data_IF_657689415101
#
_entry.id   IF_657689415101
#
_cell.length_a   1.000
_cell.length_b   1.000
_cell.length_c   1.000
_cell.angle_alpha   90.00
_cell.angle_beta   90.00
_cell.angle_gamma   90.00
#
_symmetry.space_group_name_H-M   'P 1'
#
loop_
_entity.id
_entity.type
_entity.pdbx_description
1 polymer ?
#
# COMPACT_ATOMS: atom_id res chain seq x y z
N UNK A 1 -13.30 -45.67 -28.17
CA UNK A 1 -12.56 -44.37 -28.19
C UNK A 1 -11.73 -44.80 -27.49
N UNK A 2 -10.63 -44.70 -27.65
CA UNK A 2 -9.28 -45.78 -26.22
C UNK A 2 -9.31 -44.69 -25.21
N UNK A 3 -9.13 -45.40 -23.70
CA UNK A 3 -9.25 -44.05 -22.74
C UNK A 3 -8.01 -43.67 -22.88
N UNK A 4 -6.84 -44.15 -23.37
CA UNK A 4 -5.26 -43.48 -23.54
C UNK A 4 -5.36 -42.33 -24.20
N UNK A 5 -6.09 -42.44 -25.56
CA UNK A 5 -6.11 -41.79 -26.49
C UNK A 5 -6.53 -40.13 -25.88
N UNK A 6 -7.93 -40.54 -25.48
CA UNK A 6 -8.74 -39.33 -24.38
C UNK A 6 -7.43 -38.45 -23.21
N UNK A 7 -7.03 -39.66 -22.72
CA UNK A 7 -6.06 -39.25 -21.38
C UNK A 7 -4.90 -38.24 -21.54
N UNK A 8 -4.22 -38.80 -23.03
CA UNK A 8 -3.01 -38.57 -23.93
C UNK A 8 -3.81 -36.69 -24.01
N UNK A 9 -4.96 -36.79 -24.86
CA UNK A 9 -5.58 -35.64 -25.15
C UNK A 9 -5.48 -34.40 -24.21
N UNK A 10 -6.36 -34.87 -23.32
CA UNK A 10 -6.52 -34.29 -22.28
C UNK A 10 -5.42 -33.70 -21.41
N UNK A 11 -4.74 -34.49 -21.09
CA UNK A 11 -2.99 -34.30 -20.76
C UNK A 11 -1.96 -33.02 -22.02
N UNK A 12 -2.41 -33.36 -22.88
CA UNK A 12 -1.85 -32.10 -24.18
C UNK A 12 -2.30 -31.21 -23.84
N UNK A 13 -3.73 -31.24 -23.77
CA UNK A 13 -4.40 -29.82 -23.38
C UNK A 13 -4.43 -29.06 -22.17
N UNK A 14 -3.86 -30.11 -21.39
CA UNK A 14 -3.68 -29.48 -19.89
C UNK A 14 -2.42 -28.67 -19.53
N UNK A 15 -1.25 -29.37 -20.83
CA UNK A 15 -0.03 -28.34 -20.76
C UNK A 15 -0.49 -27.69 -21.61
N UNK A 16 -1.16 -27.18 -22.51
CA UNK A 16 -0.97 -25.80 -23.50
C UNK A 16 -1.92 -24.48 -22.91
N UNK A 17 -2.60 -24.81 -21.73
CA UNK A 17 -3.53 -24.26 -20.80
C UNK A 17 -2.87 -22.82 -20.03
N UNK A 18 -1.64 -22.86 -19.97
CA UNK A 18 -1.12 -22.09 -19.42
C UNK A 18 0.02 -21.22 -20.35
N UNK A 19 -0.48 -19.65 -19.91
CA UNK A 19 0.13 -18.52 -21.33
C UNK A 19 1.92 -18.83 -20.62
N UNK A 20 2.52 -18.40 -21.21
CA UNK A 20 4.05 -17.61 -21.46
C UNK A 20 4.21 -16.76 -20.80
N UNK A 21 3.12 -15.83 -20.82
CA UNK A 21 3.17 -14.34 -20.55
C UNK A 21 1.20 -14.29 -20.14
N UNK A 22 1.58 -13.02 -19.26
CA UNK A 22 -0.06 -12.25 -18.89
C UNK A 22 0.33 -11.16 -18.11
N UNK A 23 -0.96 -10.08 -18.45
CA UNK A 23 -0.83 -9.07 -17.44
C UNK A 23 -2.05 -9.07 -16.77
N UNK A 24 -1.96 -8.50 -15.46
CA UNK A 24 -3.55 -8.48 -15.44
C UNK A 24 -3.61 -7.37 -13.92
N UNK A 25 -5.05 -6.91 -13.65
CA UNK A 25 -5.23 -5.99 -12.60
C UNK A 25 -6.02 -7.09 -11.29
N UNK A 26 -5.63 -6.09 -10.25
CA UNK A 26 -6.29 -7.11 -8.75
C UNK A 26 -6.92 -5.64 -7.72
N UNK A 27 -7.58 -6.11 -7.03
CA UNK A 27 -7.77 -5.74 -5.88
C UNK A 27 -6.85 -6.13 -4.58
N UNK A 28 -6.31 -4.96 -3.73
CA UNK A 28 -5.25 -5.58 -3.00
C UNK A 28 -5.26 -4.66 -1.37
N UNK A 29 -6.24 -5.26 -0.53
CA UNK A 29 -6.31 -4.79 0.62
C UNK A 29 -5.38 -5.73 1.47
N UNK A 30 -5.20 -4.84 2.53
CA UNK A 30 -3.91 -4.99 3.46
C UNK A 30 -4.37 -5.40 4.54
N UNK A 31 -3.65 -5.92 5.83
CA UNK A 31 -4.18 -6.49 6.76
C UNK A 31 -2.59 -6.46 7.96
N UNK A 32 -2.57 -5.73 8.58
CA UNK A 32 -1.67 -5.61 9.41
C UNK A 32 -0.53 -4.63 9.79
N UNK A 33 -0.80 -4.06 8.82
CA UNK A 33 -0.24 -2.56 8.42
C UNK A 33 -0.91 -1.29 9.58
N UNK A 34 -0.50 -0.91 10.53
CA UNK A 34 -0.81 -0.15 11.84
C UNK A 34 -0.29 0.78 11.67
N UNK A 35 -0.47 2.03 12.32
CA UNK A 35 -0.23 3.38 12.70
C UNK A 35 0.24 3.45 14.27
N UNK A 36 1.55 3.59 14.82
CA UNK A 36 1.20 3.69 15.72
C UNK A 36 0.99 5.05 16.04
N UNK A 37 -0.35 4.69 17.41
CA UNK A 37 -1.05 5.74 17.90
C UNK A 37 -0.27 6.94 18.43
N UNK A 38 -0.38 7.92 18.02
CA UNK A 38 0.31 9.31 18.54
C UNK A 38 -0.49 9.78 19.85
N UNK A 39 0.42 9.72 20.85
CA UNK A 39 -0.38 10.50 22.56
C UNK A 39 -0.46 11.70 21.93
N UNK A 40 -1.40 12.29 22.91
CA UNK A 40 -1.81 13.68 22.87
C UNK A 40 -0.61 14.45 23.63
N UNK A 41 0.25 15.41 23.10
CA UNK A 41 1.01 15.82 23.52
C UNK A 41 1.41 16.91 22.88
N UNK A 42 1.85 17.73 23.92
CA UNK A 42 2.00 19.69 23.27
C UNK A 42 3.22 19.92 21.64
N UNK A 43 2.88 20.77 21.58
CA UNK A 43 4.00 20.94 20.27
C UNK A 43 5.14 21.73 20.77
N UNK A 44 6.03 21.65 20.68
CA UNK A 44 7.04 22.17 20.62
C UNK A 44 8.35 22.87 19.27
N UNK A 45 8.41 24.02 19.51
CA UNK A 45 8.87 24.59 18.41
C UNK A 45 9.85 25.29 18.93
N UNK A 46 11.28 25.52 18.56
CA UNK A 46 12.34 25.90 19.13
C UNK A 46 12.60 25.95 20.48
N UNK A 47 12.09 25.32 21.19
CA UNK A 47 12.20 24.58 22.31
C UNK A 47 11.34 25.18 23.46
N UNK A 48 10.20 26.30 22.89
CA UNK A 48 9.22 26.84 23.45
C UNK A 48 8.08 26.10 23.18
N UNK A 49 7.38 25.93 24.34
CA UNK A 49 5.78 24.79 24.25
C UNK A 49 4.64 25.99 23.70
N UNK A 50 3.92 25.46 23.31
CA UNK A 50 2.61 26.06 22.31
C UNK A 50 1.69 25.48 23.74
N UNK A 51 0.58 26.27 23.03
CA UNK A 51 -0.81 25.57 24.26
C UNK A 51 -1.03 25.12 23.56
N UNK A 52 -1.07 24.56 22.38
CA UNK A 52 -1.81 23.25 21.52
C UNK A 52 -1.05 21.76 21.37
N UNK A 53 -1.67 20.71 22.01
CA UNK A 53 -1.40 19.76 21.95
C UNK A 53 -1.83 18.66 20.71
N UNK A 54 -0.95 17.70 20.26
CA UNK A 54 -1.43 17.51 18.61
C UNK A 54 -1.49 15.85 19.18
N UNK A 55 -2.62 15.02 18.14
CA UNK A 55 -2.58 13.80 18.28
C UNK A 55 -2.96 13.17 16.86
N UNK A 56 -2.88 11.65 16.65
CA UNK A 56 -3.49 11.36 15.60
C UNK A 56 -3.91 9.61 15.82
N UNK A 57 -4.86 9.11 15.53
CA UNK A 57 -5.20 7.50 15.74
C UNK A 57 -4.62 6.52 14.51
N UNK A 58 -4.85 5.51 14.42
CA UNK A 58 -4.82 4.66 14.00
C UNK A 58 -5.17 4.75 12.07
N UNK A 59 -4.79 3.53 10.96
CA UNK A 59 -5.52 3.40 10.16
C UNK A 59 -6.93 3.30 10.00
N UNK A 60 -7.86 3.44 9.48
CA UNK A 60 -8.89 3.14 9.04
C UNK A 60 -9.15 1.82 8.83
N UNK A 61 -8.67 1.82 7.43
CA UNK A 61 -8.48 0.62 6.63
C UNK A 61 -7.77 0.94 5.25
N UNK A 62 -7.11 -0.15 5.02
CA UNK A 62 -5.96 0.13 3.99
C UNK A 62 -6.48 -0.57 2.79
N UNK A 63 -6.78 -0.39 2.11
CA UNK A 63 -7.26 -1.10 0.53
C UNK A 63 -6.27 -0.15 -0.53
N UNK A 64 -6.41 -1.16 -1.54
CA UNK A 64 -5.47 -0.38 -2.88
C UNK A 64 -5.73 -1.43 -3.98
N UNK A 65 -5.00 -0.76 -5.27
CA UNK A 65 -4.93 -2.00 -6.37
C UNK A 65 -3.73 -2.00 -7.14
N UNK A 66 -3.64 -2.92 -8.00
CA UNK A 66 -2.46 -3.19 -8.31
C UNK A 66 -2.56 -4.27 -10.10
N UNK A 67 -1.69 -3.48 -10.57
CA UNK A 67 -1.11 -4.54 -12.20
C UNK A 67 -0.08 -5.85 -11.91
N UNK A 68 0.03 -6.64 -12.32
CA UNK A 68 0.70 -8.20 -12.02
C UNK A 68 0.85 -7.94 -14.02
N UNK A 69 2.24 -8.83 -13.95
CA UNK A 69 2.70 -9.17 -14.88
C UNK A 69 3.56 -10.52 -15.12
N UNK A 70 3.65 -11.34 -15.78
CA UNK A 70 4.32 -13.08 -15.33
C UNK A 70 4.85 -13.37 -16.67
N UNK A 71 5.07 -14.43 -16.14
CA UNK A 71 6.23 -15.09 -17.40
C UNK A 71 6.33 -15.93 -16.85
N UNK A 72 6.02 -17.34 -17.70
CA UNK A 72 5.78 -18.81 -17.50
C UNK A 72 6.56 -19.65 -17.90
N UNK A 73 7.85 -19.33 -18.81
CA UNK A 73 8.65 -19.76 -19.84
C UNK A 73 9.75 -20.29 -19.25
N UNK A 74 9.97 -20.38 -18.10
CA UNK A 74 11.34 -21.47 -17.35
C UNK A 74 10.39 -22.35 -16.26
N UNK A 75 11.38 -23.23 -17.35
CA UNK A 75 10.33 -24.93 -17.16
C UNK A 75 10.35 -25.33 -15.51
N UNK A 76 10.60 -24.44 -14.37
CA UNK A 76 10.46 -24.77 -13.41
C UNK A 76 10.40 -23.67 -12.14
N UNK A 77 10.49 -22.61 -12.92
CA UNK A 77 10.12 -21.33 -12.05
C UNK A 77 9.61 -20.69 -12.82
N UNK A 78 8.28 -19.31 -12.28
CA UNK A 78 7.88 -18.36 -12.92
C UNK A 78 7.95 -17.05 -12.01
N UNK A 79 8.70 -16.10 -13.08
CA UNK A 79 9.01 -14.58 -12.93
C UNK A 79 7.65 -13.90 -12.46
N UNK A 80 7.58 -13.15 -11.66
CA UNK A 80 6.56 -11.82 -11.72
C UNK A 80 6.33 -10.83 -11.12
N UNK A 81 6.24 -9.95 -11.90
CA UNK A 81 6.28 -8.51 -11.45
C UNK A 81 5.01 -7.95 -10.88
N UNK A 82 4.97 -6.98 -9.60
CA UNK A 82 3.94 -6.52 -9.57
C UNK A 82 3.74 -5.06 -9.12
N UNK A 83 2.97 -4.41 -8.77
CA UNK A 83 3.37 -3.05 -8.39
C UNK A 83 1.78 -2.33 -8.17
N UNK A 84 1.47 -2.37 -6.63
CA UNK A 84 0.53 -2.06 -6.27
C UNK A 84 0.88 -0.43 -5.82
N UNK A 85 -1.03 0.41 -5.15
CA UNK A 85 -1.32 1.82 -4.59
C UNK A 85 -1.94 1.44 -3.99
N UNK A 86 -1.56 1.80 -2.60
CA UNK A 86 -2.47 1.35 -1.31
C UNK A 86 -3.06 2.52 -0.61
N UNK A 87 -3.98 2.94 -0.63
CA UNK A 87 -4.61 4.45 0.39
C UNK A 87 -5.17 3.79 1.49
N UNK A 88 -4.89 4.47 2.76
CA UNK A 88 -5.97 4.79 3.58
C UNK A 88 -6.05 5.77 4.37
N UNK A 89 -6.67 6.47 5.41
CA UNK A 89 -8.08 7.62 5.98
C UNK A 89 -6.84 7.16 7.87
N UNK A 90 -6.50 8.53 8.38
CA UNK A 90 -6.43 8.25 9.38
C UNK A 90 -6.88 10.21 10.41
N UNK A 91 -7.13 9.89 11.31
CA UNK A 91 -7.78 11.10 11.76
C UNK A 91 -6.50 11.68 12.59
N UNK A 92 -6.52 12.86 12.48
CA UNK A 92 -5.29 13.91 13.38
C UNK A 92 -6.50 15.14 13.51
N UNK A 93 -5.73 15.36 15.02
CA UNK A 93 -6.59 16.39 16.33
C UNK A 93 -5.59 17.14 16.19
N UNK A 94 -6.24 18.39 16.56
CA UNK A 94 -5.10 19.29 17.62
C UNK A 94 -5.89 19.80 18.50
N UNK A 95 -5.49 19.76 20.06
CA UNK A 95 -6.24 20.35 20.73
C UNK A 95 -5.86 21.33 21.72
N UNK A 96 -6.84 22.48 21.63
CA UNK A 96 -6.86 23.73 22.16
C UNK A 96 -7.74 23.76 23.61
N UNK A 97 -6.82 24.50 24.89
CA UNK A 97 -7.76 24.99 25.85
C UNK A 97 -8.67 23.23 26.01
N UNK A 98 -8.03 22.44 25.65
CA UNK A 98 -8.75 20.91 26.19
C UNK A 98 -9.88 20.69 24.80
N UNK A 99 -10.24 21.32 24.22
CA UNK A 99 -11.09 20.95 23.18
C UNK A 99 -10.42 20.36 21.58
N UNK A 100 -11.35 19.39 21.27
CA UNK A 100 -10.49 18.79 20.14
C UNK A 100 -10.77 19.61 18.86
N UNK A 101 -9.67 20.03 17.94
CA UNK A 101 -10.16 19.98 16.59
C UNK A 101 -9.42 19.69 15.42
N UNK A 102 -10.37 18.71 14.72
CA UNK A 102 -10.27 18.01 14.00
C UNK A 102 -9.06 18.77 12.45
N UNK A 103 -8.06 18.22 12.23
CA UNK A 103 -7.61 18.52 11.15
C UNK A 103 -7.72 18.09 9.52
N UNK A 104 -8.27 19.15 9.16
CA UNK A 104 -8.40 18.93 7.76
C UNK A 104 -7.71 19.40 6.94
N UNK A 105 -7.28 19.20 5.70
CA UNK A 105 -6.38 19.00 4.98
C UNK A 105 -6.94 19.95 3.92
N UNK A 106 -6.35 21.01 3.42
CA UNK A 106 -6.81 21.70 2.22
C UNK A 106 -6.46 21.24 1.04
N UNK A 107 -7.05 20.64 0.47
CA UNK A 107 -6.94 20.17 -1.17
C UNK A 107 -6.71 21.12 -2.21
N UNK A 108 -6.08 21.78 -2.24
CA UNK A 108 -6.93 23.42 -3.09
C UNK A 108 -7.29 23.31 -4.21
N UNK A 109 -8.20 24.69 -4.35
CA UNK A 109 -9.08 24.92 -5.10
C UNK A 109 -10.31 24.13 -5.60
N UNK A 110 -11.41 22.98 -4.75
CA UNK A 110 -11.73 22.12 -5.48
C UNK A 110 -13.20 22.37 -4.02
N UNK A 111 -14.55 22.02 -4.41
CA UNK A 111 -15.62 21.95 -3.58
C UNK A 111 -15.18 20.78 -2.56
N UNK A 112 -14.39 19.74 -2.87
CA UNK A 112 -13.72 18.64 -2.40
C UNK A 112 -12.88 19.29 -1.44
N UNK A 113 -12.68 20.36 -0.91
CA UNK A 113 -10.91 20.95 -0.63
C UNK A 113 -10.74 20.61 1.21
N UNK A 114 -11.18 19.78 1.97
CA UNK A 114 -11.10 19.56 2.80
C UNK A 114 -11.41 18.08 2.72
N UNK A 115 -10.26 17.71 3.51
CA UNK A 115 -10.32 16.11 3.84
C UNK A 115 -9.28 15.64 4.50
N UNK A 116 -9.60 14.36 5.52
CA UNK A 116 -9.15 13.50 6.22
C UNK A 116 -7.65 13.30 5.78
N UNK A 117 -6.42 13.42 6.79
CA UNK A 117 -5.54 13.27 6.31
C UNK A 117 -4.99 11.52 5.67
N UNK A 118 -4.28 11.41 4.70
CA UNK A 118 -5.13 10.15 3.75
C UNK A 118 -3.54 10.43 3.55
N UNK A 119 -2.72 8.70 3.68
CA UNK A 119 -2.21 7.89 3.74
C UNK A 119 -2.00 6.98 2.14
N UNK A 120 -0.60 7.01 1.21
CA UNK A 120 -0.62 6.60 0.23
C UNK A 120 0.96 6.00 0.33
N UNK A 121 0.73 4.74 -0.18
CA UNK A 121 2.04 3.58 -0.28
C UNK A 121 2.15 2.90 -1.41
N UNK A 122 2.90 3.15 -1.41
CA UNK A 122 3.52 2.22 -2.99
C UNK A 122 4.04 0.84 -2.93
N UNK A 123 4.35 -0.22 -3.66
CA UNK A 123 5.25 -0.77 -3.95
C UNK A 123 5.20 -1.74 -5.08
N UNK A 124 6.12 -1.58 -5.50
CA UNK A 124 7.08 -2.82 -6.72
C UNK A 124 7.73 -4.09 -5.77
N UNK A 125 7.07 -5.19 -6.81
CA UNK A 125 7.35 -6.50 -6.34
C UNK A 125 7.93 -7.33 -7.45
N UNK A 126 9.65 -7.98 -7.34
CA UNK A 126 9.68 -9.04 -7.92
C UNK A 126 10.10 -10.00 -7.53
N UNK A 127 9.22 -11.50 -7.51
CA UNK A 127 8.78 -12.60 -7.06
C UNK A 127 9.07 -13.63 -8.37
N UNK A 128 9.72 -14.96 -7.31
CA UNK A 128 10.22 -16.00 -8.30
C UNK A 128 8.90 -17.14 -7.86
N UNK A 129 8.39 -17.55 -8.19
CA UNK A 129 7.14 -18.65 -7.72
C UNK A 129 7.80 -19.67 -8.66
N UNK A 130 7.36 -21.00 -7.79
CA UNK A 130 7.36 -22.54 -7.76
C UNK A 130 6.08 -22.81 -8.25
N UNK A 131 5.65 -22.75 -9.22
CA UNK A 131 4.17 -23.61 -9.97
C UNK A 131 3.88 -24.89 -9.20
N UNK A 132 2.75 -25.91 -8.66
CA UNK A 132 2.36 -26.90 -9.05
C UNK A 132 1.22 -27.54 -9.73
N UNK A 133 1.65 -28.19 -10.70
CA UNK A 133 0.45 -28.68 -11.80
C UNK A 133 -0.09 -29.57 -10.85
N UNK A 134 -1.89 -29.42 -11.09
CA UNK A 134 -2.93 -30.25 -10.64
C UNK A 134 -3.14 -30.90 -12.07
N UNK A 135 -3.15 -32.29 -12.74
CA UNK A 135 -3.87 -32.68 -13.73
C UNK A 135 -4.84 -32.56 -13.77
N UNK A 136 -5.59 -32.37 -14.94
CA UNK A 136 -7.35 -32.07 -15.09
C UNK A 136 -7.81 -30.63 -14.83
N UNK A 137 -7.31 -30.41 -13.86
CA UNK A 137 -8.07 -28.79 -13.46
C UNK A 137 -6.95 -27.38 -14.10
N UNK A 138 -7.52 -26.40 -14.61
CA UNK A 138 -7.49 -25.20 -14.97
C UNK A 138 -6.30 -24.15 -13.52
N UNK A 139 -6.65 -24.85 -12.71
CA UNK A 139 -5.83 -24.54 -11.52
C UNK A 139 -4.67 -24.61 -11.44
N UNK A 140 -3.57 -23.69 -11.03
CA UNK A 140 -2.16 -23.82 -10.89
C UNK A 140 -1.70 -22.83 -9.79
N UNK A 141 -1.52 -23.91 -8.86
CA UNK A 141 -1.36 -22.96 -7.55
C UNK A 141 0.44 -23.10 -7.53
N UNK A 142 0.68 -22.02 -6.52
CA UNK A 142 1.84 -21.64 -6.57
C UNK A 142 2.69 -21.40 -5.35
N UNK A 143 3.70 -21.15 -4.79
CA UNK A 143 3.85 -20.48 -4.11
C UNK A 143 5.84 -20.07 -4.15
N UNK A 144 6.32 -18.74 -3.62
CA UNK A 144 7.43 -18.03 -3.94
C UNK A 144 7.60 -16.76 -3.45
N UNK A 145 8.74 -16.42 -3.51
CA UNK A 145 9.74 -15.23 -2.64
C UNK A 145 9.83 -14.45 -3.35
N UNK A 146 10.03 -13.05 -3.13
CA UNK A 146 10.84 -11.94 -3.97
C UNK A 146 11.20 -10.70 -2.76
N UNK A 147 11.54 -9.98 -3.69
CA UNK A 147 11.93 -8.46 -3.12
C UNK A 147 10.96 -7.47 -3.32
N UNK A 148 10.73 -6.55 -2.16
CA UNK A 148 10.16 -5.03 -2.69
C UNK A 148 10.63 -4.19 -2.53
N UNK A 149 10.27 -3.24 -3.39
CA UNK A 149 10.67 -1.82 -3.27
C UNK A 149 9.53 -1.00 -2.65
N UNK A 150 9.57 -0.41 -1.28
CA UNK A 150 8.58 0.49 -0.71
C UNK A 150 8.33 2.01 -1.06
N UNK A 151 7.26 2.91 -1.74
CA UNK A 151 7.36 4.14 -1.49
C UNK A 151 5.76 4.23 -0.38
N UNK A 152 6.39 5.38 0.23
CA UNK A 152 4.87 5.77 1.42
C UNK A 152 5.22 7.24 1.17
N UNK A 153 3.60 8.15 1.36
CA UNK A 153 3.93 9.63 1.76
C UNK A 153 4.04 9.34 3.54
N UNK A 154 4.74 10.96 3.89
CA UNK A 154 4.30 11.24 5.45
C UNK A 154 3.65 10.96 6.00
N UNK A 155 3.17 10.75 7.71
CA UNK A 155 2.19 11.17 8.51
C UNK A 155 2.45 12.28 9.29
N UNK A 156 0.82 13.13 9.54
CA UNK A 156 1.15 13.72 10.31
C UNK A 156 1.44 13.66 11.64
N UNK A 157 2.57 13.31 12.18
CA UNK A 157 3.19 13.46 13.17
C UNK A 157 3.43 14.75 13.95
N UNK A 158 3.97 14.16 15.24
CA UNK A 158 4.79 15.68 16.37
C UNK A 158 5.52 16.12 15.74
N UNK A 159 6.60 15.17 15.54
CA UNK A 159 7.73 15.78 14.57
C UNK A 159 7.50 16.91 13.26
N UNK A 160 6.47 16.07 12.19
CA UNK A 160 6.27 17.05 11.18
C UNK A 160 5.63 18.17 11.53
N UNK A 161 4.93 17.85 12.17
CA UNK A 161 3.43 18.93 12.42
C UNK A 161 4.69 20.55 12.80
N UNK A 162 5.35 20.56 13.94
CA UNK A 162 6.35 21.30 14.75
C UNK A 162 7.14 21.11 13.62
N UNK A 163 8.16 20.76 12.41
CA UNK A 163 8.50 21.39 11.62
C UNK A 163 7.87 21.98 10.34
N UNK A 164 6.62 21.38 10.24
CA UNK A 164 5.50 23.18 9.46
C UNK A 164 5.45 23.89 10.14
N UNK A 165 5.27 24.41 11.33
CA UNK A 165 5.19 25.63 12.39
C UNK A 165 6.47 26.02 12.40
N UNK A 166 7.52 25.66 12.19
CA UNK A 166 9.06 26.10 12.28
C UNK A 166 9.20 26.73 10.80
N UNK A 167 8.97 26.19 9.74
CA UNK A 167 8.98 26.80 8.40
C UNK A 167 8.23 27.67 8.67
N UNK A 168 7.21 27.92 8.94
CA UNK A 168 5.96 29.12 8.92
C UNK A 168 6.58 30.39 9.10
N UNK A 169 7.75 30.41 10.08
CA UNK A 169 8.86 31.37 10.02
C UNK A 169 7.65 32.74 11.13
N UNK A 170 6.48 32.29 11.57
CA UNK A 170 5.31 32.97 12.17
C UNK A 170 5.88 32.88 13.65
N UNK A 171 6.04 33.51 14.63
CA UNK A 171 5.64 33.67 16.00
C UNK A 171 4.27 33.29 16.29
N UNK A 172 4.14 31.98 16.68
CA UNK A 172 2.80 31.62 16.66
C UNK A 172 2.52 31.74 18.64
N UNK A 173 3.40 32.05 19.07
CA UNK A 173 3.13 31.91 21.11
C UNK A 173 2.54 32.65 21.34
N UNK A 174 1.39 33.82 20.70
CA UNK A 174 -0.06 34.15 21.37
C UNK A 174 -1.04 33.70 20.28
N UNK A 175 -0.86 33.01 19.40
CA UNK A 175 -1.91 32.59 18.42
C UNK A 175 -3.11 31.85 18.87
N UNK A 176 -4.49 32.17 19.06
CA UNK A 176 -5.32 30.96 19.12
C UNK A 176 -4.92 29.41 18.28
N UNK A 177 -6.09 28.58 18.45
CA UNK A 177 -5.54 27.32 17.81
C UNK A 177 -5.95 27.15 16.42
N UNK A 178 -7.07 28.13 16.21
CA UNK A 178 -7.51 28.18 14.66
C UNK A 178 -6.87 28.60 14.01
N UNK A 179 -5.52 30.14 14.63
CA UNK A 179 -4.84 30.25 13.45
C UNK A 179 -3.35 29.61 13.33
N UNK A 180 -2.94 28.41 14.81
CA UNK A 180 -2.65 27.35 14.40
C UNK A 180 -2.78 26.32 13.34
N UNK A 181 -3.76 26.06 13.48
CA UNK A 181 -4.92 25.21 12.80
C UNK A 181 -4.84 25.56 11.21
N UNK A 182 -5.06 26.56 10.56
CA UNK A 182 -5.36 27.25 9.62
C UNK A 182 -3.69 27.80 9.07
N UNK A 183 -2.52 27.96 9.88
CA UNK A 183 -1.35 27.59 9.50
C UNK A 183 -0.63 26.22 8.82
N UNK A 184 -0.95 25.37 9.61
CA UNK A 184 -0.78 24.02 9.47
C UNK A 184 -1.06 23.61 8.20
N UNK A 185 -2.79 23.56 7.90
CA UNK A 185 -3.52 23.55 6.83
C UNK A 185 -2.58 24.41 5.42
N UNK A 186 -2.08 25.02 5.64
CA UNK A 186 -2.26 26.06 4.14
C UNK A 186 -0.43 25.23 4.07
N UNK A 187 0.41 25.35 5.00
CA UNK A 187 1.88 25.02 4.86
C UNK A 187 2.27 23.41 4.83
N UNK A 188 1.36 22.45 5.35
CA UNK A 188 1.23 21.16 4.99
C UNK A 188 1.71 20.35 3.95
N UNK A 189 1.13 21.19 2.91
CA UNK A 189 1.20 20.48 1.58
C UNK A 189 2.45 20.67 0.48
N UNK A 190 3.12 22.08 1.36
CA UNK A 190 4.68 22.42 0.53
C UNK A 190 5.51 21.84 1.45
N UNK A 191 5.33 21.41 2.92
CA UNK A 191 6.08 20.62 3.47
C UNK A 191 6.08 19.54 3.19
N UNK A 192 4.96 18.54 2.75
CA UNK A 192 4.81 17.53 2.14
C UNK A 192 5.79 17.13 0.56
N UNK A 193 5.56 18.43 -0.07
CA UNK A 193 6.41 18.10 -1.72
C UNK A 193 7.79 18.49 -1.35
N UNK A 194 8.45 19.19 -0.32
CA UNK A 194 9.67 18.75 -0.05
C UNK A 194 9.86 17.86 0.57
N UNK A 195 9.26 17.10 1.48
CA UNK A 195 9.16 16.12 2.45
C UNK A 195 9.69 14.72 0.57
N UNK A 196 8.92 14.59 0.02
CA UNK A 196 8.83 14.04 -1.10
C UNK A 196 8.39 12.12 -0.51
N UNK A 197 8.90 11.09 -0.74
CA UNK A 197 8.22 10.24 -0.45
C UNK A 197 9.50 9.07 -0.18
N UNK A 198 9.45 8.53 1.26
CA UNK A 198 9.95 7.69 1.84
C UNK A 198 10.22 6.37 0.89
N UNK A 199 11.62 5.63 0.83
CA UNK A 199 11.70 4.70 0.22
C UNK A 199 12.77 3.87 1.27
N UNK A 200 11.93 2.43 1.21
CA UNK A 200 12.69 1.28 1.48
C UNK A 200 12.66 0.34 0.67
N UNK A 201 13.66 -0.75 1.22
CA UNK A 201 13.40 -2.16 0.62
C UNK A 201 13.20 -3.48 1.32
N UNK A 202 12.45 -4.30 1.27
CA UNK A 202 12.01 -5.27 1.76
C UNK A 202 12.20 -6.62 0.71
N UNK A 203 11.36 -7.68 1.66
CA UNK A 203 11.29 -8.69 1.11
C UNK A 203 9.63 -9.44 1.25
N UNK A 204 9.13 -10.54 0.48
CA UNK A 204 8.18 -11.14 0.72
C UNK A 204 8.08 -12.22 0.74
N UNK A 205 7.24 -13.01 1.24
CA UNK A 205 6.79 -14.51 0.93
C UNK A 205 5.26 -14.80 -0.05
N UNK A 206 5.16 -14.79 -0.72
CA UNK A 206 3.94 -15.17 -1.51
C UNK A 206 3.30 -16.74 -1.38
N UNK A 207 2.21 -17.04 -1.12
CA UNK A 207 1.13 -18.10 -1.69
C UNK A 207 0.02 -17.67 -2.75
N UNK A 208 -0.30 -18.65 -4.16
CA UNK A 208 -1.17 -18.30 -4.52
C UNK A 208 -1.79 -19.23 -5.56
N UNK A 209 -3.28 -18.79 -6.22
CA UNK A 209 -3.21 -19.48 -7.09
C UNK A 209 -3.94 -18.74 -8.78
N UNK A 210 -3.22 -19.24 -9.66
CA UNK A 210 -3.57 -19.08 -10.96
C UNK A 210 -4.73 -19.91 -11.70
N UNK A 211 -5.98 -19.09 -12.11
CA UNK A 211 -6.88 -19.95 -13.16
C UNK A 211 -7.07 -19.63 -14.44
N UNK A 212 -6.40 -20.17 -15.50
CA UNK A 212 -6.71 -20.17 -16.97
C UNK A 212 -7.93 -20.91 -17.39
N UNK A 213 -9.03 -19.91 -18.17
CA UNK A 213 -9.55 -20.81 -19.13
C UNK A 213 -9.09 -21.34 -20.29
N UNK A 214 -8.94 -22.57 -20.63
CA UNK A 214 -8.71 -23.55 -21.52
C UNK A 214 -9.67 -22.12 -22.91
N UNK A 215 -8.37 -22.03 -24.45
CA UNK A 215 -9.09 -21.10 -25.47
C UNK A 215 -9.21 -19.66 -25.21
N UNK A 216 -9.65 -19.19 -24.37
CA UNK A 216 -9.62 -18.02 -23.86
C UNK A 216 -8.52 -17.36 -22.98
N UNK A 217 -7.93 -15.97 -23.86
CA UNK A 217 -6.82 -15.49 -23.03
C UNK A 217 -7.41 -15.01 -21.83
N UNK A 218 -7.87 -15.49 -20.75
CA UNK A 218 -8.46 -15.06 -19.47
C UNK A 218 -7.57 -15.50 -18.40
N UNK A 219 -7.50 -15.29 -17.71
CA UNK A 219 -6.82 -15.36 -16.35
C UNK A 219 -7.52 -14.34 -15.24
N UNK A 220 -7.77 -15.46 -14.22
CA UNK A 220 -8.20 -15.15 -12.47
C UNK A 220 -7.21 -15.20 -11.94
N UNK A 221 -6.52 -14.66 -10.90
CA UNK A 221 -4.99 -15.05 -9.71
C UNK A 221 -5.77 -14.37 -8.34
N UNK A 222 -5.20 -15.21 -7.23
CA UNK A 222 -5.77 -15.24 -5.93
C UNK A 222 -4.52 -15.14 -5.52
N UNK A 223 -3.81 -14.27 -4.40
CA UNK A 223 -2.67 -14.38 -3.52
C UNK A 223 -2.59 -13.47 -2.57
N UNK A 224 -2.02 -14.34 -1.77
CA UNK A 224 -1.87 -13.99 0.10
C UNK A 224 -0.01 -13.70 -0.32
N UNK A 225 -0.13 -12.31 0.08
CA UNK A 225 1.39 -12.01 0.23
C UNK A 225 1.66 -11.66 1.90
N UNK A 226 3.37 -12.30 2.36
CA UNK A 226 3.51 -11.39 3.56
C UNK A 226 4.66 -10.78 3.38
N UNK A 227 4.44 -9.41 3.62
CA UNK A 227 5.64 -8.75 4.06
C UNK A 227 6.84 -8.87 5.11
N UNK A 228 7.99 -8.26 4.56
CA UNK A 228 9.15 -8.73 5.73
C UNK A 228 9.84 -8.01 5.47
N UNK A 229 10.66 -7.14 6.52
CA UNK A 229 11.53 -6.22 6.51
C UNK A 229 10.66 -4.94 5.78
N UNK A 230 11.73 -4.24 5.29
CA UNK A 230 11.16 -2.81 5.06
C UNK A 230 11.12 -2.02 5.78
N UNK A 231 11.37 -0.28 5.40
CA UNK A 231 10.52 0.73 7.18
C UNK A 231 9.69 1.62 6.29
N UNK A 232 8.65 1.93 6.74
CA UNK A 232 7.93 2.83 5.86
C UNK A 232 8.12 3.80 7.69
N UNK A 233 7.58 5.05 7.70
CA UNK A 233 7.84 5.73 8.41
C UNK A 233 8.32 5.37 10.26
N UNK A 234 8.45 6.01 10.69
CA UNK A 234 9.20 5.23 12.44
C UNK A 234 7.89 5.06 13.06
N UNK A 235 6.52 5.79 12.27
CA UNK A 235 5.08 5.19 13.11
C UNK A 235 4.29 3.70 12.86
N UNK A 236 5.15 3.70 11.82
CA UNK A 236 4.20 2.66 10.79
C UNK A 236 5.06 1.57 10.91
N UNK A 237 4.32 0.00 11.74
CA UNK A 237 4.47 -1.06 11.73
C UNK A 237 5.05 -1.39 10.28
N UNK A 238 5.85 -2.16 9.87
CA UNK A 238 6.38 -2.47 8.62
C UNK A 238 6.06 -3.98 7.86
N UNK A 239 5.50 -4.66 8.92
CA UNK A 239 4.75 -5.91 8.93
C UNK A 239 3.37 -6.03 8.26
N UNK A 240 3.21 -6.86 7.07
CA UNK A 240 1.63 -7.18 7.40
C UNK A 240 1.39 -8.00 6.12
N UNK A 241 -0.06 -8.41 5.95
CA UNK A 241 -0.29 -9.32 5.13
C UNK A 241 -0.89 -8.35 3.51
N UNK A 242 -0.95 -8.76 2.53
CA UNK A 242 -1.63 -8.63 1.46
C UNK A 242 -2.37 -9.57 0.75
N UNK A 243 -3.75 -9.50 0.74
CA UNK A 243 -4.75 -10.02 -0.68
C UNK A 243 -4.52 -9.62 -1.89
N UNK A 244 -4.54 -10.32 -3.09
CA UNK A 244 -4.66 -9.93 -4.38
C UNK A 244 -5.42 -10.88 -4.87
N UNK A 245 -6.92 -10.42 -5.66
CA UNK A 245 -7.84 -10.63 -6.06
C UNK A 245 -7.78 -10.16 -7.48
N UNK A 246 -7.44 -10.80 -8.11
CA UNK A 246 -7.70 -10.41 -9.93
C UNK A 246 -7.83 -11.12 -10.74
N UNK A 247 -7.69 -10.38 -11.94
CA UNK A 247 -7.72 -10.83 -13.48
C UNK A 247 -7.34 -10.37 -14.24
N UNK A 248 -7.02 -11.15 -15.59
CA UNK A 248 -5.96 -10.15 -16.36
C UNK A 248 -5.69 -10.99 -18.15
N UNK A 249 -5.09 -10.89 -18.75
CA UNK A 249 -5.06 -11.54 -19.97
C UNK A 249 -3.87 -12.63 -19.70
N UNK A 250 -3.94 -13.73 -20.52
CA UNK A 250 -2.52 -14.54 -20.59
C UNK A 250 -2.44 -15.31 -21.72
N UNK A 251 -1.49 -15.16 -22.60
CA UNK A 251 -0.85 -15.32 -24.04
C UNK A 251 -0.23 -16.54 -23.95
#
# INVERSE_FOLDING_TARGET
MNFKVIFAAASLLATQAFAIAGIGFHYSPNVGTTLKTGKQAPLKVNDQVYPVEFSHGDFDYIQGFGFKAWIDILPFVDVEGTFNIQFASYNATLWADGEPHRLEIELGGTPFAKATPKFIAMNADISVTKPFSIPLFPIRPYVGAGLTIYWNTFILNNAFVEGVLERSGKDLSGSSAKEIADALAKNVVDAAKDKGLNKSVGFHLLAGARFKLPIIPIAAYANVKVYLGGEYDSDIDAGHVAFELGGGFAL
#
